data_IF_032487594261
#
_entry.id   IF_032487594261
#
_cell.length_a   1.000
_cell.length_b   1.000
_cell.length_c   1.000
_cell.angle_alpha   90.00
_cell.angle_beta   90.00
_cell.angle_gamma   90.00
#
_symmetry.space_group_name_H-M   'P 1'
#
loop_
_entity.id
_entity.type
_entity.pdbx_description
1 polymer ?
#
# COMPACT_ATOMS: atom_id res chain seq x y z
N UNK A 1 38.84 -33.35 44.30
CA UNK A 1 37.40 -33.62 44.13
C UNK A 1 36.98 -32.24 43.13
N UNK A 2 36.24 -32.14 41.97
CA UNK A 2 35.53 -31.40 41.07
C UNK A 2 35.46 -31.40 40.17
N UNK A 3 34.76 -32.26 39.63
CA UNK A 3 34.37 -32.52 38.52
C UNK A 3 33.65 -31.82 38.04
N UNK A 4 33.49 -31.05 36.57
CA UNK A 4 32.71 -29.76 36.36
C UNK A 4 31.52 -30.80 35.25
N UNK A 5 30.63 -30.79 35.50
CA UNK A 5 29.45 -31.19 34.81
C UNK A 5 29.37 -30.26 33.64
N UNK A 6 29.24 -30.85 32.45
CA UNK A 6 28.97 -30.00 31.04
C UNK A 6 27.41 -29.76 31.09
N UNK A 7 26.86 -28.20 30.64
CA UNK A 7 25.87 -28.04 30.41
C UNK A 7 25.37 -28.19 29.25
N UNK A 8 24.48 -29.31 28.96
CA UNK A 8 24.21 -29.31 27.55
C UNK A 8 23.32 -28.80 27.29
N UNK A 9 24.40 -27.99 25.86
CA UNK A 9 23.33 -26.56 25.74
C UNK A 9 22.43 -27.06 24.37
N UNK A 10 21.08 -27.41 24.63
CA UNK A 10 20.18 -27.62 24.09
C UNK A 10 19.77 -27.04 22.92
N UNK A 11 20.39 -27.24 21.57
CA UNK A 11 19.98 -26.09 20.69
C UNK A 11 18.63 -26.27 20.01
N UNK A 12 17.70 -25.34 19.98
CA UNK A 12 16.20 -25.92 19.75
C UNK A 12 16.17 -25.22 18.02
N UNK A 13 15.94 -26.64 17.50
CA UNK A 13 15.99 -26.40 16.23
C UNK A 13 14.65 -25.97 15.81
N UNK A 14 14.49 -25.79 14.92
CA UNK A 14 13.20 -25.38 14.01
C UNK A 14 12.87 -26.45 14.00
N UNK A 15 11.15 -27.20 13.90
CA UNK A 15 10.95 -28.17 12.64
C UNK A 15 10.77 -27.86 11.25
N UNK A 16 10.69 -28.88 10.71
CA UNK A 16 10.41 -28.68 9.30
C UNK A 16 8.74 -27.96 8.75
N UNK A 17 8.21 -28.68 9.49
CA UNK A 17 6.59 -28.33 9.58
C UNK A 17 6.16 -26.57 10.27
N UNK A 18 7.18 -26.60 11.18
CA UNK A 18 6.72 -24.99 11.71
C UNK A 18 7.31 -23.84 11.04
N UNK A 19 8.29 -24.36 9.72
CA UNK A 19 8.59 -23.41 8.89
C UNK A 19 8.06 -23.11 7.56
N UNK A 20 7.36 -24.53 7.07
CA UNK A 20 5.99 -24.82 6.57
C UNK A 20 5.17 -23.82 6.33
N UNK A 21 4.28 -24.33 7.67
CA UNK A 21 3.24 -23.52 7.92
C UNK A 21 3.20 -22.03 7.99
N UNK A 22 4.23 -21.47 8.21
CA UNK A 22 4.58 -20.00 8.07
C UNK A 22 4.11 -19.41 6.74
N UNK A 23 5.23 -20.26 5.80
CA UNK A 23 4.70 -19.86 4.59
C UNK A 23 3.83 -20.28 3.72
N UNK A 24 3.05 -21.28 4.34
CA UNK A 24 2.04 -21.21 3.85
C UNK A 24 0.80 -20.34 4.11
N UNK A 25 0.94 -19.70 5.23
CA UNK A 25 -0.28 -18.57 5.76
C UNK A 25 0.19 -17.53 5.21
N UNK A 26 1.38 -17.09 4.65
CA UNK A 26 2.09 -16.02 4.42
C UNK A 26 1.43 -15.80 3.00
N UNK A 27 1.59 -17.17 2.12
CA UNK A 27 1.09 -17.16 0.37
C UNK A 27 -0.38 -16.60 0.42
N UNK A 28 -1.38 -17.35 1.50
CA UNK A 28 -2.89 -16.89 1.03
C UNK A 28 -2.99 -15.05 1.49
N UNK A 29 -2.52 -15.12 2.51
CA UNK A 29 -2.45 -13.94 2.47
C UNK A 29 -2.14 -12.62 1.68
N UNK A 30 -0.79 -13.00 0.93
CA UNK A 30 -0.06 -12.11 -0.22
C UNK A 30 -0.93 -12.27 -1.80
N UNK A 31 -1.50 -13.56 -1.77
CA UNK A 31 -2.31 -14.03 -3.10
C UNK A 31 -3.60 -13.45 -2.80
N UNK A 32 -4.42 -12.89 -1.83
CA UNK A 32 -5.51 -12.11 -1.58
C UNK A 32 -4.65 -10.36 -1.64
N UNK A 33 -3.96 -10.23 -1.30
CA UNK A 33 -3.22 -8.48 -1.32
C UNK A 33 -2.84 -8.22 -2.31
N UNK A 34 -2.19 -8.96 -3.22
CA UNK A 34 -1.49 -8.33 -4.29
C UNK A 34 -2.37 -7.78 -5.48
N UNK A 35 -3.50 -8.80 -5.81
CA UNK A 35 -4.75 -8.37 -6.52
C UNK A 35 -5.61 -6.50 -6.34
N UNK A 36 -6.02 -6.98 -4.81
CA UNK A 36 -6.51 -5.90 -4.23
C UNK A 36 -5.96 -4.48 -4.11
N UNK A 37 -4.09 -4.72 -4.13
CA UNK A 37 -3.21 -3.46 -4.10
C UNK A 37 -3.24 -2.73 -5.92
N UNK A 38 -3.27 -3.72 -6.40
CA UNK A 38 -3.05 -3.09 -7.67
C UNK A 38 -4.43 -2.23 -8.40
N UNK A 39 -5.74 -2.93 -8.22
CA UNK A 39 -7.14 -2.47 -7.82
C UNK A 39 -7.26 -1.26 -7.23
N UNK A 40 -6.70 -1.21 -5.92
CA UNK A 40 -6.50 0.21 -4.96
C UNK A 40 -5.52 1.30 -5.59
N UNK A 41 -4.68 0.93 -6.38
CA UNK A 41 -3.84 1.74 -6.95
C UNK A 41 -4.34 2.56 -8.47
N UNK A 42 -5.09 1.97 -9.40
CA UNK A 42 -5.60 2.44 -9.91
C UNK A 42 -7.25 3.30 -9.93
N UNK A 43 -7.56 2.80 -8.62
CA UNK A 43 -8.63 3.96 -8.30
C UNK A 43 -8.11 4.98 -7.62
N UNK A 44 -7.10 4.85 -6.77
CA UNK A 44 -6.72 6.25 -6.33
C UNK A 44 -6.22 6.99 -7.62
N UNK A 45 -5.30 6.54 -8.07
CA UNK A 45 -5.24 7.86 -9.40
C UNK A 45 -6.29 7.95 -10.09
N UNK A 46 -7.33 7.28 -10.36
CA UNK A 46 -8.41 7.99 -11.06
C UNK A 46 -9.30 9.05 -9.89
N UNK A 47 -9.04 8.46 -8.75
CA UNK A 47 -9.51 9.59 -7.68
C UNK A 47 -8.69 11.19 -7.76
N UNK A 48 -7.32 10.33 -7.85
CA UNK A 48 -6.74 11.93 -8.01
C UNK A 48 -6.79 12.61 -9.34
N UNK A 49 -6.90 12.40 -10.77
CA UNK A 49 -7.40 12.88 -11.42
C UNK A 49 -8.95 13.58 -11.98
N UNK A 50 -9.59 13.18 -11.14
CA UNK A 50 -10.96 13.51 -10.84
C UNK A 50 -10.89 14.59 -10.12
N UNK A 51 -10.03 14.60 -8.98
CA UNK A 51 -10.09 15.73 -7.80
C UNK A 51 -9.60 16.77 -8.77
N UNK A 52 -8.17 16.81 -9.70
CA UNK A 52 -7.70 17.79 -10.29
C UNK A 52 -8.42 18.26 -11.70
N UNK A 53 -9.38 17.73 -12.37
CA UNK A 53 -10.24 18.16 -13.49
C UNK A 53 -11.24 19.12 -12.33
N UNK A 54 -11.89 18.62 -11.27
CA UNK A 54 -12.89 19.08 -10.44
C UNK A 54 -11.67 20.44 -9.25
N UNK A 55 -10.55 20.39 -9.42
CA UNK A 55 -9.96 21.94 -9.27
C UNK A 55 -9.71 22.44 -10.00
N UNK A 56 -9.65 22.34 -11.50
CA UNK A 56 -9.65 23.01 -12.44
C UNK A 56 -11.03 24.01 -12.70
N UNK A 57 -12.19 23.37 -12.91
CA UNK A 57 -13.45 23.54 -12.82
C UNK A 57 -14.34 24.63 -12.16
N UNK A 58 -13.39 24.60 -10.83
CA UNK A 58 -13.66 25.55 -9.42
C UNK A 58 -12.99 27.01 -9.88
N UNK A 59 -11.48 26.35 -10.58
CA UNK A 59 -10.81 27.83 -10.57
C UNK A 59 -11.08 28.77 -12.07
N UNK A 60 -11.76 27.62 -13.07
CA UNK A 60 -12.49 28.46 -14.23
C UNK A 60 -13.34 29.19 -13.77
N UNK A 61 -14.62 28.66 -13.12
CA UNK A 61 -15.91 29.47 -12.56
C UNK A 61 -15.34 30.11 -11.36
N UNK A 62 -14.56 30.23 -10.54
CA UNK A 62 -13.80 31.32 -9.81
C UNK A 62 -13.65 32.52 -10.68
N UNK A 63 -12.78 32.14 -11.93
CA UNK A 63 -12.36 33.42 -12.50
C UNK A 63 -13.61 33.94 -13.12
N UNK A 64 -14.27 33.15 -14.15
CA UNK A 64 -15.45 33.74 -14.73
C UNK A 64 -15.94 34.46 -13.67
N UNK A 65 -16.67 34.45 -12.52
CA UNK A 65 -17.43 35.16 -11.34
C UNK A 65 -16.28 36.67 -11.51
N UNK A 66 -15.14 36.56 -11.28
CA UNK A 66 -14.02 37.70 -10.86
C UNK A 66 -14.01 38.37 -12.51
N UNK A 67 -14.11 37.44 -13.60
CA UNK A 67 -13.39 38.25 -14.59
C UNK A 67 -15.02 38.77 -15.80
N UNK A 68 -15.80 39.20 -14.93
CA UNK A 68 -17.18 39.64 -15.93
C UNK A 68 -17.24 38.69 -17.07
N UNK A 69 -17.69 37.36 -16.07
CA UNK A 69 -18.40 36.46 -17.11
C UNK A 69 -17.11 36.01 -18.03
N UNK A 70 -16.05 36.63 -18.70
CA UNK A 70 -14.72 35.89 -19.49
C UNK A 70 -14.27 34.80 -19.04
N UNK A 71 -14.35 33.36 -20.24
CA UNK A 71 -13.46 32.39 -20.23
C UNK A 71 -11.75 32.84 -19.84
N UNK A 72 -10.46 32.19 -19.23
CA UNK A 72 -9.46 32.57 -19.97
C UNK A 72 -8.89 31.77 -21.06
N UNK A 73 -8.38 32.57 -21.83
CA UNK A 73 -8.06 32.47 -22.64
C UNK A 73 -6.78 31.83 -22.67
N UNK A 74 -6.92 30.24 -23.79
CA UNK A 74 -5.68 29.60 -24.12
C UNK A 74 -4.79 30.55 -25.28
N UNK A 75 -3.34 30.48 -24.86
CA UNK A 75 -2.50 30.85 -25.95
C UNK A 75 -1.36 30.04 -26.48
#
# INVERSE_FOLDING_TARGET
>A
MTGANPLKNSTRAFTLIELLVVIAIIAILAALLLPVLGRARKQAKAIACLNNQKQIGVAFALYEEENSDIWPAIN
#
